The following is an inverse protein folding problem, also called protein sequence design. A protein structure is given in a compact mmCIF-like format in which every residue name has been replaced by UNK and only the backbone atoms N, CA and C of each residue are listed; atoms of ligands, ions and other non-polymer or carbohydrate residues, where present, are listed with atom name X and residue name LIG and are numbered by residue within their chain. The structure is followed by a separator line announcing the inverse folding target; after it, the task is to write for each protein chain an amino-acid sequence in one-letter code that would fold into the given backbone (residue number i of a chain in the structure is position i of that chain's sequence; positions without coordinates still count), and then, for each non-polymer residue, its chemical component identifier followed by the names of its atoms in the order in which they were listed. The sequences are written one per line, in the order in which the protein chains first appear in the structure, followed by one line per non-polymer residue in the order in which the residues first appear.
data_IF_897328611931
#
_entry.id   IF_897328611931
#
_cell.length_a   1.000
_cell.length_b   1.000
_cell.length_c   1.000
_cell.angle_alpha   90.00
_cell.angle_beta   90.00
_cell.angle_gamma   90.00
#
_symmetry.space_group_name_H-M   'P 1'
#
loop_
_entity.id
_entity.type
_entity.pdbx_description
1 polymer ?
#
# COMPACT_ATOMS: atom_id res chain seq x y z
N UNK A 1 -31.57 -22.74 21.46
CA UNK A 1 -31.01 -22.86 20.82
C UNK A 1 -30.50 -22.28 20.60
N UNK A 2 -30.18 -22.16 20.93
CA UNK A 2 -29.54 -22.26 20.60
C UNK A 2 -28.71 -21.44 20.08
N UNK A 3 -28.66 -21.45 20.71
CA UNK A 3 -27.80 -21.10 19.87
C UNK A 3 -26.61 -20.53 19.72
N UNK A 4 -26.79 -20.53 19.77
CA UNK A 4 -25.99 -20.35 19.20
C UNK A 4 -25.63 -19.65 18.95
N UNK A 5 -25.43 -20.30 18.96
CA UNK A 5 -24.77 -19.52 18.30
C UNK A 5 -24.20 -18.72 17.88
N UNK A 6 -24.33 -18.49 17.65
CA UNK A 6 -23.33 -18.23 17.30
C UNK A 6 -22.78 -17.73 17.44
N UNK A 7 -22.82 -18.05 17.48
CA UNK A 7 -22.24 -17.78 16.93
C UNK A 7 -21.24 -17.15 16.69
N UNK A 8 -20.74 -17.42 16.80
CA UNK A 8 -20.20 -17.43 16.40
C UNK A 8 -19.25 -16.83 16.07
N UNK A 9 -19.73 -16.57 15.87
CA UNK A 9 -19.13 -16.14 15.50
C UNK A 9 -18.26 -15.30 15.14
N UNK A 10 -18.85 -15.28 15.47
CA UNK A 10 -17.78 -14.88 15.27
C UNK A 10 -17.10 -14.79 14.81
N UNK A 11 -17.20 -14.52 15.47
CA UNK A 11 -16.65 -14.44 14.64
C UNK A 11 -15.17 -14.36 14.05
N UNK A 12 -15.60 -14.54 14.11
CA UNK A 12 -15.10 -14.47 14.23
C UNK A 12 -14.61 -14.31 13.40
N UNK A 13 -14.60 -13.62 13.53
CA UNK A 13 -14.54 -12.73 12.86
C UNK A 13 -13.67 -12.76 12.93
N UNK A 14 -14.03 -12.46 13.27
CA UNK A 14 -13.28 -11.94 13.28
C UNK A 14 -12.37 -11.54 12.57
N UNK A 15 -12.16 -12.28 13.24
CA UNK A 15 -11.59 -12.28 12.64
C UNK A 15 -11.25 -12.04 11.54
N UNK A 16 -11.47 -12.22 11.91
CA UNK A 16 -10.97 -12.21 10.87
C UNK A 16 -10.09 -11.43 10.26
N UNK A 17 -10.16 -10.87 10.05
CA UNK A 17 -9.71 -9.99 8.84
C UNK A 17 -8.50 -9.26 10.07
N UNK A 18 -8.58 -9.60 11.32
CA UNK A 18 -7.61 -9.49 11.95
C UNK A 18 -5.99 -9.50 11.49
N UNK A 19 -6.47 -10.27 10.71
CA UNK A 19 -4.70 -11.05 10.12
C UNK A 19 -4.44 -9.94 8.83
N UNK A 20 -5.02 -9.21 8.64
CA UNK A 20 -4.98 -8.20 7.49
C UNK A 20 -3.61 -7.38 8.02
N UNK A 21 -3.59 -7.20 8.70
CA UNK A 21 -2.28 -6.16 9.57
C UNK A 21 -0.71 -6.81 9.85
N UNK A 22 -0.56 -7.93 9.44
CA UNK A 22 0.51 -9.03 10.06
C UNK A 22 1.59 -8.60 9.53
N UNK A 23 2.04 -7.48 8.26
CA UNK A 23 3.08 -7.60 7.48
C UNK A 23 3.71 -6.60 8.08
N UNK A 24 2.84 -5.82 8.91
CA UNK A 24 3.86 -4.35 9.43
C UNK A 24 4.25 -4.72 11.25
N UNK A 25 3.07 -5.72 11.66
CA UNK A 25 3.07 -5.86 13.23
C UNK A 25 1.90 -4.98 13.94
N UNK A 26 2.20 -3.79 13.08
CA UNK A 26 0.94 -2.98 13.42
C UNK A 26 -0.26 -1.82 12.53
N UNK A 27 -1.30 -2.35 13.28
CA UNK A 27 -2.34 -1.83 12.40
C UNK A 27 -2.55 -0.37 11.98
N UNK A 28 -3.39 -0.21 10.37
CA UNK A 28 -3.07 1.23 9.50
C UNK A 28 -3.86 2.31 10.54
N UNK A 29 -3.22 3.73 11.01
CA UNK A 29 -4.27 4.24 11.51
C UNK A 29 -4.61 5.52 11.08
N UNK A 30 -4.05 5.79 9.92
CA UNK A 30 -3.94 7.33 9.22
C UNK A 30 -3.72 6.71 7.62
N UNK A 31 -4.51 7.12 7.24
CA UNK A 31 -4.16 7.17 5.02
C UNK A 31 -3.67 8.59 4.99
N UNK A 32 -3.16 8.13 3.75
CA UNK A 32 -2.96 10.07 2.58
C UNK A 32 -2.90 9.80 1.64
N UNK A 33 -3.55 10.70 1.07
CA UNK A 33 -3.53 10.40 -0.52
C UNK A 33 -3.02 11.13 -1.38
N UNK A 34 -2.30 10.86 -2.51
CA UNK A 34 -1.34 11.73 -3.23
C UNK A 34 -1.23 11.56 -4.41
N UNK A 35 -1.80 12.62 -5.35
CA UNK A 35 -1.51 13.02 -6.76
C UNK A 35 -0.27 13.03 -7.44
N UNK A 36 -0.37 12.17 -8.47
CA UNK A 36 0.93 12.01 -9.38
C UNK A 36 0.97 12.31 -10.95
N UNK A 37 2.44 13.53 -11.51
CA UNK A 37 1.96 13.33 -12.73
C UNK A 37 3.71 12.46 -13.29
N UNK A 38 2.87 11.49 -13.77
CA UNK A 38 4.36 11.04 -14.61
C UNK A 38 4.85 10.94 -16.14
N UNK A 39 5.34 10.22 -16.43
CA UNK A 39 5.90 10.14 -17.89
C UNK A 39 4.75 10.16 -18.91
N UNK A 40 4.78 11.60 -19.76
CA UNK A 40 4.20 11.81 -21.37
C UNK A 40 2.65 12.06 -20.24
N UNK A 41 2.22 12.55 -19.13
CA UNK A 41 1.63 13.63 -18.66
C UNK A 41 0.14 12.09 -18.42
N UNK A 42 0.59 11.53 -17.92
CA UNK A 42 0.01 10.21 -17.30
C UNK A 42 -0.29 10.66 -15.37
N UNK A 43 -1.13 10.33 -15.19
CA UNK A 43 -1.56 10.58 -13.82
C UNK A 43 -1.80 9.48 -13.05
N UNK A 44 -1.44 9.30 -11.53
CA UNK A 44 -2.07 8.10 -10.70
C UNK A 44 -2.03 8.73 -9.61
N UNK A 45 -3.34 8.31 -8.52
CA UNK A 45 -3.23 8.78 -7.14
C UNK A 45 -3.09 7.38 -6.66
N UNK A 46 -2.15 7.30 -5.94
CA UNK A 46 -1.74 6.91 -4.52
C UNK A 46 -2.73 7.32 -2.95
N UNK A 47 -2.67 6.21 -2.40
CA UNK A 47 -3.15 6.27 -1.11
C UNK A 47 -1.89 5.43 -0.42
N UNK A 48 -1.30 5.80 0.81
CA UNK A 48 -0.38 5.36 1.55
C UNK A 48 -1.14 5.49 3.09
N UNK A 49 -1.21 4.01 3.47
CA UNK A 49 -1.51 4.06 5.04
C UNK A 49 -0.18 3.84 6.28
N UNK A 50 -0.58 4.12 7.23
CA UNK A 50 0.71 4.71 8.23
C UNK A 50 -0.08 4.04 8.98
N UNK A 51 0.89 3.49 10.25
CA UNK A 51 0.57 2.73 11.85
C UNK A 51 0.79 4.23 12.43
N UNK A 52 0.10 4.19 13.74
CA UNK A 52 0.82 4.19 14.95
C UNK A 52 2.07 5.54 15.18
N UNK A 53 2.84 4.91 14.59
CA UNK A 53 4.23 5.17 14.48
C UNK A 53 4.50 6.31 13.60
N UNK A 54 3.44 6.45 12.28
CA UNK A 54 3.93 7.27 11.23
C UNK A 54 5.00 6.13 9.99
N UNK A 55 4.78 5.48 10.43
CA UNK A 55 5.86 4.37 9.49
C UNK A 55 4.34 3.43 8.20
N UNK A 56 5.25 3.73 7.40
CA UNK A 56 4.00 3.57 5.91
C UNK A 56 3.58 1.73 6.09
N UNK A 57 2.31 0.91 5.61
CA UNK A 57 1.82 -0.34 5.66
C UNK A 57 1.61 -0.90 4.94
N UNK A 58 1.22 0.31 3.55
CA UNK A 58 0.71 -0.13 2.61
C UNK A 58 0.89 1.24 1.33
N UNK A 59 0.82 0.93 -0.16
CA UNK A 59 0.18 2.33 -1.22
C UNK A 59 -1.21 0.98 -2.03
N UNK A 60 -1.86 1.86 -2.35
CA UNK A 60 -2.76 1.81 -3.11
C UNK A 60 -3.16 2.51 -4.13
N UNK A 61 -3.48 2.07 -5.71
CA UNK A 61 -3.38 3.18 -6.66
C UNK A 61 -4.58 2.15 -7.74
N UNK A 62 -4.85 3.41 -7.97
CA UNK A 62 -5.76 3.00 -9.20
C UNK A 62 -5.20 2.90 -10.72
N UNK A 63 -5.06 1.44 -10.91
CA UNK A 63 -4.74 1.31 -12.23
C UNK A 63 -5.29 0.72 -12.93
N UNK A 64 -5.30 1.13 -14.38
CA UNK A 64 -6.55 0.52 -15.18
C UNK A 64 -7.87 0.14 -14.73
N UNK A 65 -8.45 1.63 -13.88
CA UNK A 65 -9.59 1.31 -13.34
C UNK A 65 -10.15 0.36 -12.45
N UNK A 66 -9.00 -0.12 -11.73
CA UNK A 66 -9.05 -1.12 -10.49
C UNK A 66 -7.91 -0.51 -9.39
N UNK A 67 -8.97 -0.63 -8.23
CA UNK A 67 -7.97 -0.53 -7.06
C UNK A 67 -6.85 -1.69 -6.83
N UNK A 68 -5.57 -0.98 -6.55
CA UNK A 68 -4.46 -2.02 -6.37
C UNK A 68 -3.90 -2.00 -5.23
N UNK A 69 -4.18 -3.20 -3.81
CA UNK A 69 -3.67 -2.45 -3.17
C UNK A 69 -2.02 -3.49 -2.91
N UNK A 70 -1.20 -2.88 -2.57
CA UNK A 70 0.37 -3.52 -2.34
C UNK A 70 0.57 -3.00 -0.95
N UNK A 71 0.89 -4.09 0.25
CA UNK A 71 1.60 -3.93 1.21
C UNK A 71 2.71 -3.70 1.01
N UNK A 72 3.12 -2.89 1.89
CA UNK A 72 4.73 -2.65 2.67
C UNK A 72 5.73 -4.19 2.09
N UNK A 73 6.76 -3.96 1.41
CA UNK A 73 7.11 -5.14 1.15
C UNK A 73 8.80 -4.89 1.87
N UNK A 74 8.89 -5.53 3.29
CA UNK A 74 10.16 -5.45 4.42
C UNK A 74 11.25 -5.87 4.03
N UNK A 75 11.00 -6.83 3.02
CA UNK A 75 12.16 -7.62 2.81
C UNK A 75 13.20 -6.80 1.42
N UNK A 76 12.72 -5.88 0.62
CA UNK A 76 13.05 -5.22 -0.08
C UNK A 76 13.27 -3.96 0.39
N UNK A 77 12.80 -3.17 1.35
CA UNK A 77 13.01 -1.73 1.45
C UNK A 77 14.16 -1.64 2.68
N UNK A 78 14.47 -0.45 2.55
CA UNK A 78 15.95 -0.28 3.55
C UNK A 78 15.58 1.33 4.20
N UNK A 79 16.56 1.99 4.19
CA UNK A 79 16.48 3.29 4.51
C UNK A 79 16.72 4.07 3.86
N UNK A 80 17.07 3.72 2.13
CA UNK A 80 16.88 4.31 1.20
C UNK A 80 16.11 4.20 0.42
N UNK A 81 15.54 3.41 0.54
CA UNK A 81 13.98 3.01 -1.06
C UNK A 81 12.85 1.98 -0.44
N UNK A 82 12.00 2.23 -0.66
CA UNK A 82 10.65 1.99 0.11
C UNK A 82 9.94 1.07 -1.56
N UNK A 83 9.58 -0.52 -0.97
CA UNK A 83 9.01 -1.03 -1.77
C UNK A 83 7.45 -1.32 -1.46
N UNK A 84 6.49 -1.54 -2.12
CA UNK A 84 5.11 -2.32 -1.83
C UNK A 84 4.53 -3.39 -2.93
N UNK A 85 4.05 -4.11 -2.13
CA UNK A 85 3.74 -5.41 -3.15
C UNK A 85 4.42 -6.17 -3.08
N UNK A 86 4.30 -7.88 -3.60
CA UNK A 86 5.17 -8.76 -3.87
C UNK A 86 5.78 -9.17 -5.61
N UNK A 87 6.63 -9.69 -5.54
CA UNK A 87 7.21 -10.23 -6.37
C UNK A 87 5.56 -10.69 -7.33
N UNK A 88 5.36 -10.73 -8.75
CA UNK A 88 4.68 -11.28 -9.15
C UNK A 88 3.24 -10.14 -9.34
N UNK A 89 3.58 -9.19 -8.60
CA UNK A 89 1.97 -8.43 -8.74
C UNK A 89 2.60 -7.26 -9.16
N UNK A 90 1.60 -5.84 -8.81
CA UNK A 90 2.40 -4.86 -9.19
C UNK A 90 3.44 -4.40 -7.48
N UNK A 91 4.19 -3.74 -7.99
CA UNK A 91 5.26 -3.52 -7.24
C UNK A 91 5.69 -1.37 -7.64
N UNK A 92 5.19 -1.05 -6.54
CA UNK A 92 5.29 0.65 -6.70
C UNK A 92 6.49 0.33 -5.64
N UNK A 93 7.63 1.66 -6.25
CA UNK A 93 8.93 2.07 -5.48
C UNK A 93 9.50 3.42 -5.39
N UNK A 94 9.41 3.51 -4.39
CA UNK A 94 9.96 5.23 -4.07
C UNK A 94 11.25 5.61 -3.16
N UNK A 95 11.28 6.60 -2.59
CA UNK A 95 12.80 6.71 -1.71
C UNK A 95 11.98 6.33 -0.32
N UNK A 96 12.39 6.35 0.60
CA UNK A 96 12.38 5.88 2.06
C UNK A 96 10.95 7.39 2.23
N UNK A 97 9.89 6.81 3.21
CA UNK A 97 9.03 8.00 3.51
C UNK A 97 8.06 7.06 4.58
N UNK A 98 7.93 8.27 5.36
CA UNK A 98 7.26 8.25 6.40
C UNK A 98 5.77 9.34 6.01
N UNK A 99 5.02 9.51 7.28
CA UNK A 99 3.70 9.93 7.65
C UNK A 99 3.93 11.77 7.63
N UNK A 100 5.26 12.26 7.48
CA UNK A 100 6.11 13.50 7.20
C UNK A 100 6.47 14.00 5.90
N UNK A 101 7.18 12.69 5.24
CA UNK A 101 7.75 12.92 4.05
C UNK A 101 7.16 12.61 3.18
N UNK A 102 5.97 11.91 3.27
CA UNK A 102 5.14 11.30 1.84
C UNK A 102 5.14 11.55 0.56
N UNK A 103 4.93 12.78 0.58
CA UNK A 103 4.70 13.78 -0.62
C UNK A 103 6.22 14.48 -1.23
N UNK A 104 6.94 13.80 -0.94
CA UNK A 104 8.33 14.51 -1.16
C UNK A 104 9.04 13.55 -2.54
N UNK A 105 8.43 12.14 -2.51
CA UNK A 105 9.62 11.73 -3.12
C UNK A 105 8.83 11.07 -4.55
N UNK A 106 9.41 10.67 -5.82
CA UNK A 106 9.15 10.24 -6.76
C UNK A 106 8.79 8.91 -6.24
N UNK A 107 8.08 8.60 -7.71
CA UNK A 107 7.61 7.02 -7.56
C UNK A 107 7.35 6.08 -8.80
N UNK A 108 7.35 5.10 -8.84
CA UNK A 108 7.66 4.49 -10.46
C UNK A 108 6.64 2.95 -9.84
N UNK A 109 5.78 2.74 -11.07
CA UNK A 109 4.89 1.47 -10.82
C UNK A 109 5.18 0.17 -11.51
N UNK A 110 5.51 -0.69 -11.21
CA UNK A 110 5.92 -1.84 -12.04
C UNK A 110 4.68 -3.22 -12.32
N UNK A 111 4.16 -3.46 -13.85
CA UNK A 111 3.07 -4.34 -13.45
C UNK A 111 3.79 -5.81 -13.18
N UNK A 112 3.18 -7.00 -12.86
CA UNK A 112 3.08 -8.32 -12.96
C UNK A 112 4.65 -8.54 -14.15
N UNK A 113 4.26 -7.90 -15.18
CA UNK A 113 5.21 -8.57 -16.11
C UNK A 113 6.10 -7.90 -16.26
N UNK A 114 6.45 -7.04 -15.44
CA UNK A 114 7.50 -6.68 -15.25
C UNK A 114 8.01 -5.39 -15.78
N UNK A 115 6.98 -4.66 -16.28
CA UNK A 115 6.68 -3.53 -17.84
C UNK A 115 6.45 -2.36 -16.56
N UNK A 116 7.12 -1.00 -17.20
CA UNK A 116 7.23 -0.09 -16.17
C UNK A 116 5.50 0.54 -16.58
N UNK A 117 4.76 0.73 -16.01
CA UNK A 117 3.02 1.21 -16.08
C UNK A 117 3.41 2.56 -15.91
N UNK A 118 3.44 2.95 -14.84
CA UNK A 118 4.11 4.65 -14.39
C UNK A 118 5.46 4.67 -14.07
N UNK A 119 5.96 5.45 -14.99
CA UNK A 119 7.34 6.21 -14.58
C UNK A 119 7.34 7.82 -14.40
N UNK A 120 8.56 7.98 -13.52
CA UNK A 120 8.89 9.32 -13.14
C UNK A 120 7.99 10.18 -12.86
N UNK A 121 7.24 9.51 -11.75
CA UNK A 121 5.90 10.11 -11.20
C UNK A 121 6.02 11.25 -9.96
N UNK A 122 5.87 12.44 -10.31
CA UNK A 122 6.42 13.63 -9.21
C UNK A 122 4.85 13.88 -8.67
N UNK A 123 5.14 14.11 -7.19
CA UNK A 123 3.94 15.09 -6.03
C UNK A 123 3.52 16.04 -6.89
N UNK A 124 2.68 16.18 -6.91
CA UNK A 124 1.50 17.81 -7.81
C UNK A 124 1.80 18.30 -6.43
#
# INVERSE_FOLDING_TARGET
MKLLTTVILSSALALSGVAAAAGTGNPTVTKKTVSYVCQQGKEVKVTYGFNKQGLTTYASAAIKGKQVQMPINLDKSDNMDTFYGKEGGYVLSTGAMDSKSYRKQPIMITAPDNQIVFKDCSPR
#
